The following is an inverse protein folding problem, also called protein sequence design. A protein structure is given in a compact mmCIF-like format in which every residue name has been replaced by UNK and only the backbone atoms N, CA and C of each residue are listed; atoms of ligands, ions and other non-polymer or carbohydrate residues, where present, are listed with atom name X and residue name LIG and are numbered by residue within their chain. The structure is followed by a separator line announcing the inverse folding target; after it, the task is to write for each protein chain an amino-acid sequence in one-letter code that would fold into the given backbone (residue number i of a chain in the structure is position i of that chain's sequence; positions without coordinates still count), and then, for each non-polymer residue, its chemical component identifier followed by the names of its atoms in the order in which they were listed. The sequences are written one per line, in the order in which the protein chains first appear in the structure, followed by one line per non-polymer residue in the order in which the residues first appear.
data_IF_907349739986
#
_entry.id   IF_907349739986
#
_cell.length_a   1.000
_cell.length_b   1.000
_cell.length_c   1.000
_cell.angle_alpha   90.00
_cell.angle_beta   90.00
_cell.angle_gamma   90.00
#
_symmetry.space_group_name_H-M   'P 1'
#
loop_
_entity.id
_entity.type
_entity.pdbx_description
1 polymer ?
#
# COMPACT_ATOMS: atom_id res chain seq x y z
N UNK A 1 -16.39 -4.36 9.44
CA UNK A 1 -15.71 -4.29 8.08
C UNK A 1 -17.01 -4.60 7.00
N UNK A 2 -16.98 -3.12 6.22
CA UNK A 2 -18.01 -3.80 5.01
C UNK A 2 -16.81 -4.05 3.53
N UNK A 3 -16.78 -5.68 3.30
CA UNK A 3 -15.59 -5.52 1.76
C UNK A 3 -16.64 -5.51 0.26
N UNK A 4 -15.97 -4.54 0.01
CA UNK A 4 -15.95 -4.89 -1.88
C UNK A 4 -15.29 -4.26 -2.49
N UNK A 5 -15.85 -4.77 -4.02
CA UNK A 5 -14.87 -5.44 -4.89
C UNK A 5 -14.97 -4.27 -6.28
N UNK A 6 -13.72 -4.24 -6.96
CA UNK A 6 -13.51 -3.25 -8.50
C UNK A 6 -12.90 -3.53 -9.13
N UNK A 7 -12.92 -3.33 -10.39
CA UNK A 7 -11.81 -3.28 -11.22
C UNK A 7 -10.65 -2.53 -10.81
N UNK A 8 -11.29 -1.59 -10.82
CA UNK A 8 -9.68 -0.44 -10.07
C UNK A 8 -10.49 0.94 -9.34
N UNK A 9 -9.74 1.46 -8.59
CA UNK A 9 -9.69 2.48 -8.04
C UNK A 9 -9.74 3.44 -8.68
N UNK A 10 -9.82 4.46 -8.44
CA UNK A 10 -10.57 5.93 -8.99
C UNK A 10 -9.25 7.06 -8.15
N UNK A 11 -8.40 7.35 -8.54
CA UNK A 11 -7.75 8.70 -7.19
C UNK A 11 -8.02 9.82 -7.05
N UNK A 12 -9.01 10.12 -8.14
CA UNK A 12 -9.11 11.72 -8.95
C UNK A 12 -10.20 11.91 -7.71
N UNK A 13 -11.60 11.20 -8.43
CA UNK A 13 -12.85 10.99 -8.15
C UNK A 13 -12.79 10.46 -6.52
N UNK A 14 -12.16 9.67 -6.24
CA UNK A 14 -12.16 8.74 -4.75
C UNK A 14 -13.57 7.55 -5.22
N UNK A 15 -13.41 7.16 -6.24
CA UNK A 15 -14.16 5.87 -6.20
C UNK A 15 -13.95 4.70 -6.85
N UNK A 16 -14.77 3.64 -6.50
CA UNK A 16 -14.67 2.59 -7.34
C UNK A 16 -14.94 2.82 -8.90
N UNK A 17 -14.33 2.16 -9.57
CA UNK A 17 -13.98 2.40 -10.95
C UNK A 17 -14.77 0.93 -11.19
N UNK A 18 -16.32 0.88 -12.17
CA UNK A 18 -16.45 -0.34 -11.80
C UNK A 18 -16.56 -1.52 -11.24
N UNK A 19 -18.17 -1.41 -10.09
CA UNK A 19 -17.77 -2.24 -9.12
C UNK A 19 -18.11 -3.50 -9.99
N UNK A 20 -17.21 -4.52 -8.98
CA UNK A 20 -17.94 -5.89 -9.38
C UNK A 20 -18.19 -6.92 -8.49
N UNK A 21 -18.75 -7.81 -8.70
CA UNK A 21 -19.41 -8.67 -7.87
C UNK A 21 -18.52 -9.63 -7.15
N UNK A 22 -18.31 -10.34 -5.98
CA UNK A 22 -17.84 -11.16 -4.79
C UNK A 22 -17.34 -12.25 -6.04
N UNK A 23 -18.31 -13.07 -6.90
CA UNK A 23 -17.79 -13.86 -7.70
C UNK A 23 -17.26 -13.87 -8.96
N UNK A 24 -17.30 -12.22 -9.48
CA UNK A 24 -16.58 -12.08 -10.49
C UNK A 24 -15.25 -11.89 -9.57
N UNK A 25 -14.81 -11.30 -9.18
CA UNK A 25 -14.05 -10.89 -7.79
C UNK A 25 -12.46 -11.88 -7.58
N UNK A 26 -13.52 -13.28 -7.44
CA UNK A 26 -13.05 -14.67 -7.35
C UNK A 26 -12.77 -15.19 -8.50
N UNK A 27 -13.41 -14.95 -9.77
CA UNK A 27 -12.63 -15.17 -10.88
C UNK A 27 -11.70 -15.00 -11.01
N UNK A 28 -11.33 -13.61 -10.94
CA UNK A 28 -10.12 -12.48 -11.17
C UNK A 28 -8.97 -13.04 -10.77
N UNK A 29 -9.61 -13.59 -9.27
CA UNK A 29 -8.50 -13.95 -8.36
C UNK A 29 -7.87 -15.28 -8.41
N UNK A 30 -8.81 -16.46 -9.26
CA UNK A 30 -8.38 -17.62 -9.70
C UNK A 30 -7.58 -17.65 -10.97
N UNK A 31 -7.43 -16.98 -11.80
CA UNK A 31 -7.26 -16.45 -13.04
C UNK A 31 -6.21 -15.77 -12.90
N UNK A 32 -5.70 -14.72 -11.91
CA UNK A 32 -4.67 -13.97 -11.68
C UNK A 32 -5.03 -12.37 -12.32
N UNK A 33 -6.21 -12.61 -12.44
CA UNK A 33 -6.52 -11.01 -13.44
C UNK A 33 -6.94 -9.96 -12.24
N UNK A 34 -6.41 -8.47 -12.65
CA UNK A 34 -6.14 -7.53 -11.98
C UNK A 34 -7.55 -7.54 -11.05
N UNK A 35 -7.75 -6.88 -9.62
CA UNK A 35 -9.03 -6.15 -8.92
C UNK A 35 -8.53 -4.83 -8.19
N UNK A 36 -9.79 -4.80 -7.44
CA UNK A 36 -9.29 -3.89 -6.55
C UNK A 36 -10.42 -4.69 -5.07
N UNK A 37 -9.85 -4.43 -3.68
CA UNK A 37 -10.36 -4.73 -2.90
C UNK A 37 -10.21 -3.06 -1.83
N UNK A 38 -11.82 -3.39 -1.58
CA UNK A 38 -11.96 -1.79 -1.27
C UNK A 38 -12.51 -2.64 0.40
N UNK A 39 -11.54 -2.44 1.67
CA UNK A 39 -12.05 -2.63 2.85
C UNK A 39 -11.81 -1.29 3.87
N UNK A 40 -13.16 -0.81 4.41
CA UNK A 40 -13.85 0.26 4.99
C UNK A 40 -15.07 -0.06 6.29
N UNK A 41 -14.47 1.35 7.14
CA UNK A 41 -15.53 2.07 7.54
C UNK A 41 -15.62 3.37 7.65
N UNK A 42 -16.85 4.17 8.10
CA UNK A 42 -16.43 5.49 7.59
C UNK A 42 -15.48 6.76 7.65
N UNK A 43 -14.79 6.20 8.41
CA UNK A 43 -13.39 6.98 8.60
C UNK A 43 -12.50 6.64 8.34
N UNK A 44 -12.07 5.37 7.98
CA UNK A 44 -10.68 4.79 7.14
C UNK A 44 -11.31 3.82 6.24
N UNK A 45 -10.49 3.60 5.30
CA UNK A 45 -10.49 2.83 4.10
C UNK A 45 -9.30 2.22 4.17
N UNK A 46 -9.14 0.94 3.80
CA UNK A 46 -8.21 0.33 2.86
C UNK A 46 -8.00 -0.50 0.98
N UNK A 47 -7.52 0.43 0.60
CA UNK A 47 -7.72 -0.12 -0.69
C UNK A 47 -6.33 -0.78 -1.63
N UNK A 48 -6.83 -2.31 -1.17
CA UNK A 48 -5.61 -3.48 -1.87
C UNK A 48 -5.97 -3.49 -3.37
N UNK A 49 -4.79 -3.41 -4.02
CA UNK A 49 -5.11 -3.43 -5.59
C UNK A 49 -4.02 -4.71 -5.31
N UNK A 50 -4.72 -6.15 -6.42
CA UNK A 50 -4.26 -7.37 -6.54
C UNK A 50 -3.98 -7.07 -8.32
N UNK A 51 -2.96 -7.86 -8.13
CA UNK A 51 -2.35 -8.43 -9.63
C UNK A 51 -1.56 -9.73 -9.83
N UNK A 52 -1.92 -11.22 -9.62
CA UNK A 52 -1.02 -12.38 -9.66
C UNK A 52 -0.42 -12.86 -10.84
N UNK A 53 -0.89 -12.12 -12.17
CA UNK A 53 -0.36 -12.41 -13.35
C UNK A 53 0.84 -11.75 -13.03
N UNK A 54 0.95 -9.98 -12.70
CA UNK A 54 2.55 -9.98 -12.73
C UNK A 54 3.05 -9.87 -10.66
N UNK A 55 2.54 -10.79 -10.41
CA UNK A 55 2.70 -11.37 -8.88
C UNK A 55 3.24 -10.10 -7.94
N UNK A 56 2.17 -9.04 -7.77
CA UNK A 56 2.02 -8.09 -7.24
C UNK A 56 0.96 -7.82 -6.37
N UNK A 57 0.77 -6.91 -5.27
CA UNK A 57 -0.07 -7.01 -4.85
C UNK A 57 -0.05 -5.21 -4.30
N UNK A 58 -1.14 -4.00 -3.73
CA UNK A 58 -0.52 -3.18 -3.53
C UNK A 58 -1.33 -2.87 -2.03
N UNK A 59 -1.39 -2.34 -1.04
CA UNK A 59 -2.30 -1.53 -0.27
C UNK A 59 -2.59 -0.31 0.50
N UNK A 60 -3.45 0.59 0.04
CA UNK A 60 -3.19 1.99 0.04
C UNK A 60 -4.29 2.61 1.12
N UNK A 61 -3.84 3.14 2.44
CA UNK A 61 -4.60 3.71 3.48
C UNK A 61 -5.60 4.90 2.80
N UNK A 62 -6.34 5.28 3.67
CA UNK A 62 -7.12 6.54 3.42
C UNK A 62 -7.55 6.72 4.49
N UNK A 63 -6.38 7.76 4.99
CA UNK A 63 -7.04 8.74 6.04
C UNK A 63 -8.16 9.50 6.26
N UNK A 64 -7.86 10.44 7.32
CA UNK A 64 -8.98 11.41 7.32
C UNK A 64 -9.29 12.18 6.23
N UNK A 65 -10.33 12.86 6.17
CA UNK A 65 -10.55 13.43 4.26
C UNK A 65 -9.83 12.70 2.89
N UNK A 66 -9.97 11.38 3.30
CA UNK A 66 -10.15 10.56 2.18
C UNK A 66 -8.82 10.88 1.04
N UNK A 67 -7.69 11.20 1.88
CA UNK A 67 -5.91 11.33 1.20
C UNK A 67 -5.10 10.38 1.87
N UNK A 68 -4.21 9.46 0.95
CA UNK A 68 -3.47 8.84 1.05
C UNK A 68 -2.28 8.65 2.54
N UNK A 69 -2.87 7.89 3.13
CA UNK A 69 -1.31 8.33 4.68
C UNK A 69 -0.52 7.29 4.50
N UNK A 70 -0.77 6.25 4.11
CA UNK A 70 0.41 5.14 3.87
C UNK A 70 0.09 4.32 2.75
N UNK A 71 1.37 3.70 2.27
CA UNK A 71 1.40 2.45 1.22
C UNK A 71 2.12 1.49 1.38
N UNK A 72 1.75 0.03 1.13
CA UNK A 72 2.98 -1.10 1.04
C UNK A 72 2.50 -1.27 -0.19
N UNK A 73 3.99 -1.76 -0.99
CA UNK A 73 3.90 -2.49 -2.19
C UNK A 73 4.59 -3.77 -2.25
N UNK A 74 4.10 -4.59 -2.45
CA UNK A 74 4.42 -6.13 -2.33
C UNK A 74 4.37 -6.90 -3.87
N UNK A 75 6.05 -7.18 -3.67
CA UNK A 75 5.80 -8.72 -4.90
C UNK A 75 6.48 -10.36 -4.29
N UNK A 76 5.88 -10.89 -5.16
CA UNK A 76 5.99 -12.52 -5.59
C UNK A 76 7.49 -12.63 -5.48
N UNK A 77 7.61 -13.23 -4.25
CA UNK A 77 8.98 -14.12 -4.37
C UNK A 77 8.81 -15.66 -4.23
N UNK A 78 8.32 -16.84 -5.20
CA UNK A 78 7.68 -17.94 -5.48
C UNK A 78 5.97 -17.92 -5.25
N UNK A 79 5.94 -18.90 -5.12
CA UNK A 79 4.16 -19.32 -5.11
C UNK A 79 3.20 -18.70 -4.16
N UNK A 80 4.20 -18.92 -2.54
CA UNK A 80 2.89 -18.81 -1.85
C UNK A 80 3.62 -17.29 -0.11
N UNK A 81 4.45 -16.71 -1.45
CA UNK A 81 4.98 -15.51 -0.34
C UNK A 81 5.20 -14.83 -1.38
N UNK A 82 5.02 -13.00 -0.33
CA UNK A 82 4.72 -11.72 -1.19
C UNK A 82 6.22 -11.17 0.43
N UNK A 83 6.95 -10.19 -0.65
CA UNK A 83 7.33 -9.28 0.08
C UNK A 83 7.58 -8.05 -0.29
N UNK A 84 7.53 -7.17 1.21
CA UNK A 84 7.30 -5.74 1.09
C UNK A 84 7.94 -5.48 0.82
N UNK A 85 7.82 -4.64 -0.66
CA UNK A 85 8.95 -4.07 -1.13
C UNK A 85 9.48 -2.91 -1.13
N UNK A 86 8.29 -2.13 -0.67
CA UNK A 86 8.23 -0.61 -0.60
C UNK A 86 7.42 -0.38 0.24
N UNK A 87 7.40 0.83 0.99
CA UNK A 87 6.48 1.73 1.74
C UNK A 87 6.69 2.80 1.56
N UNK A 88 4.87 3.99 1.20
CA UNK A 88 5.51 5.28 1.08
C UNK A 88 4.30 5.90 1.98
N UNK A 89 4.69 6.74 2.42
CA UNK A 89 3.92 7.60 3.11
C UNK A 89 3.94 9.21 3.20
N UNK A 90 2.80 10.08 3.44
CA UNK A 90 2.65 11.27 2.63
C UNK A 90 1.95 12.11 4.25
N UNK A 91 2.98 12.92 4.27
CA UNK A 91 2.31 14.30 5.67
C UNK A 91 1.89 15.62 5.14
N UNK A 92 1.05 15.59 5.84
CA UNK A 92 0.29 17.24 4.99
C UNK A 92 0.23 18.05 6.13
N UNK A 93 -0.16 19.66 5.60
CA UNK A 93 0.38 20.32 6.68
C UNK A 93 -1.11 20.40 7.78
N UNK A 94 -0.65 20.16 8.95
CA UNK A 94 -1.63 20.51 10.01
C UNK A 94 -2.50 21.46 10.03
N UNK A 95 -3.55 20.99 9.34
CA UNK A 95 -5.13 21.90 9.78
C UNK A 95 -5.39 21.88 7.76
N UNK A 96 -4.25 21.23 7.04
CA UNK A 96 -5.08 21.04 5.62
C UNK A 96 -6.01 20.01 5.61
N UNK A 97 -7.15 20.21 4.88
CA UNK A 97 -8.30 19.26 3.83
C UNK A 97 -7.95 19.08 2.74
N UNK A 98 -6.75 19.08 1.91
CA UNK A 98 -6.38 18.55 1.15
C UNK A 98 -6.07 17.04 0.38
N UNK A 99 -6.59 16.99 -0.43
CA UNK A 99 -6.80 15.62 -0.97
C UNK A 99 -5.90 15.24 -2.02
N UNK A 100 -5.03 16.71 -2.28
CA UNK A 100 -3.88 16.28 -3.47
C UNK A 100 -3.24 15.81 -2.99
N UNK A 101 -1.96 14.93 -3.59
CA UNK A 101 -0.71 14.32 -3.12
C UNK A 101 0.23 15.53 -3.63
N UNK A 102 -0.02 16.53 -4.26
CA UNK A 102 1.18 18.27 -4.59
C UNK A 102 1.12 18.95 -3.11
N UNK A 103 0.00 18.80 -1.90
CA UNK A 103 -0.08 19.49 -1.20
C UNK A 103 0.44 18.93 0.41
N UNK A 104 1.16 17.94 -0.29
CA UNK A 104 2.16 16.96 0.79
C UNK A 104 3.20 18.18 1.31
N UNK A 105 3.86 17.91 2.41
CA UNK A 105 4.68 18.56 2.99
C UNK A 105 5.72 17.73 3.50
N UNK A 106 5.54 16.21 3.58
CA UNK A 106 6.79 15.12 3.21
C UNK A 106 6.39 14.16 2.51
N UNK A 107 7.05 13.60 1.58
CA UNK A 107 6.91 12.51 1.11
C UNK A 107 8.16 11.63 1.38
N UNK A 108 8.15 10.78 2.55
CA UNK A 108 8.93 9.33 2.81
C UNK A 108 8.68 8.24 2.00
N UNK A 109 9.66 6.99 0.95
CA UNK A 109 9.96 6.09 0.52
C UNK A 109 11.06 5.59 0.95
N UNK A 110 10.35 4.05 1.79
CA UNK A 110 11.24 3.25 1.69
C UNK A 110 11.56 1.97 1.25
N UNK A 111 12.06 1.95 0.20
CA UNK A 111 12.66 0.22 -0.81
C UNK A 111 13.58 -0.71 0.36
N UNK A 112 12.77 -1.91 -0.18
CA UNK A 112 13.57 -3.43 0.76
C UNK A 112 13.58 -4.09 -0.22
N UNK A 113 14.51 -4.47 0.36
CA UNK A 113 14.92 -5.99 -0.45
C UNK A 113 15.36 -7.49 0.26
N UNK A 114 15.37 -8.12 0.11
CA UNK A 114 15.55 -9.58 0.72
C UNK A 114 16.73 -9.70 1.13
N UNK A 115 17.54 -9.33 0.73
CA UNK A 115 18.99 -9.04 1.47
C UNK A 115 19.38 -8.57 2.36
N UNK A 116 18.37 -7.80 2.83
CA UNK A 116 18.18 -6.64 3.81
C UNK A 116 19.02 -5.41 3.33
N UNK A 117 19.29 -5.05 1.89
CA UNK A 117 19.12 -3.50 1.27
C UNK A 117 18.18 -2.41 1.78
N UNK A 118 18.31 -1.85 2.52
CA UNK A 118 17.51 -0.52 1.99
C UNK A 118 17.60 0.49 1.77
N UNK A 119 16.56 1.27 1.18
CA UNK A 119 16.97 2.51 0.59
C UNK A 119 16.03 3.24 1.34
N UNK A 120 16.13 4.74 1.70
CA UNK A 120 15.14 6.07 2.34
C UNK A 120 15.32 6.98 1.34
N UNK A 121 14.30 7.30 0.52
CA UNK A 121 14.22 8.63 0.28
C UNK A 121 13.10 9.67 0.83
N UNK A 122 13.81 10.76 1.39
CA UNK A 122 12.83 11.63 2.03
C UNK A 122 12.81 13.36 1.18
N UNK A 123 11.53 13.35 0.88
CA UNK A 123 11.05 14.54 -0.10
C UNK A 123 10.48 15.84 1.23
N UNK A 124 10.62 17.15 1.35
CA UNK A 124 10.20 17.76 2.06
C UNK A 124 10.58 19.06 1.21
N UNK A 125 9.55 19.29 1.69
CA UNK A 125 8.84 20.95 1.12
C UNK A 125 9.44 22.02 1.57
N UNK A 126 9.35 22.28 2.83
CA UNK A 126 10.16 23.21 4.07
C UNK A 126 11.33 23.02 3.48
N UNK A 127 12.53 22.35 3.37
CA UNK A 127 13.67 22.33 3.08
C UNK A 127 13.87 22.84 1.45
N UNK A 128 12.72 22.36 0.63
CA UNK A 128 13.01 21.99 -0.81
C UNK A 128 13.93 20.89 -1.16
N UNK A 129 14.16 20.34 0.05
CA UNK A 129 15.55 18.80 0.00
C UNK A 129 14.77 17.61 -0.69
N UNK A 130 15.76 17.16 -1.27
CA UNK A 130 15.45 15.53 -0.67
C UNK A 130 16.59 14.80 -0.41
N UNK A 131 16.81 13.89 0.56
CA UNK A 131 17.81 13.22 1.15
C UNK A 131 17.61 11.89 1.28
N UNK A 132 18.78 10.98 0.58
CA UNK A 132 18.55 9.66 0.79
C UNK A 132 19.27 9.29 1.68
N UNK A 133 18.95 8.29 2.31
CA UNK A 133 19.70 7.39 2.99
C UNK A 133 19.91 5.64 2.26
N UNK A 134 21.48 5.24 2.54
CA UNK A 134 21.19 3.83 2.28
C UNK A 134 21.95 2.70 3.55
N UNK A 135 20.81 1.26 3.66
CA UNK A 135 21.23 0.76 4.90
C UNK A 135 21.84 -0.98 4.63
N UNK A 136 22.53 -1.18 5.19
CA UNK A 136 23.04 -3.15 4.76
C UNK A 136 22.47 -3.72 5.97
N UNK A 137 22.20 -4.84 5.88
CA UNK A 137 22.12 -5.87 6.91
C UNK A 137 20.90 -5.38 7.87
N UNK A 138 19.67 -4.68 6.92
CA UNK A 138 18.34 -4.43 7.59
C UNK A 138 17.49 -5.80 7.86
N UNK A 139 17.16 -6.00 9.23
CA UNK A 139 16.25 -7.31 9.41
C UNK A 139 15.09 -7.52 8.35
N UNK A 140 14.74 -8.03 7.71
CA UNK A 140 13.91 -8.27 6.90
C UNK A 140 12.83 -9.23 6.78
N UNK A 141 12.81 -10.45 8.49
CA UNK A 141 11.82 -11.06 8.50
C UNK A 141 10.46 -10.79 8.89
N UNK A 142 10.42 -9.77 9.19
CA UNK A 142 8.67 -9.11 8.56
C UNK A 142 8.56 -8.60 7.91
N UNK A 143 8.93 -8.69 6.39
CA UNK A 143 8.71 -7.90 5.50
C UNK A 143 7.89 -8.92 4.23
N UNK A 144 7.86 -9.78 5.13
CA UNK A 144 7.45 -11.26 4.33
C UNK A 144 5.67 -11.51 4.80
N UNK A 145 4.97 -11.74 3.74
CA UNK A 145 3.30 -12.10 4.21
C UNK A 145 3.44 -13.30 3.01
N UNK A 146 2.40 -14.20 3.60
CA UNK A 146 1.48 -15.23 2.98
C UNK A 146 0.53 -14.71 1.41
N UNK A 147 1.00 -15.35 0.82
CA UNK A 147 -0.43 -14.32 0.20
C UNK A 147 -1.68 -15.36 0.11
N UNK A 148 -2.26 -14.05 0.09
CA UNK A 148 -3.56 -14.16 1.13
C UNK A 148 -4.51 -15.14 0.18
N UNK A 149 -5.70 -15.88 0.68
CA UNK A 149 -6.77 -16.21 0.09
C UNK A 149 -7.80 -15.46 -0.25
N UNK A 150 -8.09 -15.89 -1.28
CA UNK A 150 -9.35 -14.77 -1.40
C UNK A 150 -10.46 -14.70 -0.33
N UNK A 151 -11.17 -13.72 -0.26
CA UNK A 151 -11.74 -13.02 1.13
C UNK A 151 -10.88 -12.92 2.51
N UNK A 152 -9.48 -13.47 2.66
CA UNK A 152 -8.81 -13.05 3.74
C UNK A 152 -7.98 -12.26 3.81
N UNK A 153 -8.14 -10.95 3.34
CA UNK A 153 -6.97 -9.78 3.30
C UNK A 153 -6.70 -9.17 4.05
N UNK A 154 -6.81 -9.91 5.55
CA UNK A 154 -5.98 -9.59 6.73
C UNK A 154 -4.61 -9.01 6.99
N UNK A 155 -3.82 -10.09 6.37
CA UNK A 155 -2.00 -9.42 6.19
C UNK A 155 -2.19 -8.34 5.32
N UNK A 156 -3.00 -8.01 3.85
CA UNK A 156 -2.67 -7.45 3.18
C UNK A 156 -3.31 -5.90 3.93
N UNK A 157 -4.32 -5.82 4.49
CA UNK A 157 -5.02 -4.56 5.49
C UNK A 157 -4.15 -4.19 6.75
N UNK A 158 -3.07 -4.77 6.87
CA UNK A 158 -2.47 -4.66 8.04
C UNK A 158 -1.44 -2.69 8.10
N UNK A 159 -2.34 -2.32 8.81
CA UNK A 159 -1.30 -0.74 9.06
C UNK A 159 -0.27 -0.97 10.32
N UNK A 160 0.85 -0.22 10.10
CA UNK A 160 1.83 -0.01 11.03
C UNK A 160 2.62 -1.51 10.84
N UNK A 161 2.86 -1.48 9.60
CA UNK A 161 3.93 -3.16 9.24
C UNK A 161 5.42 -2.84 10.07
N UNK A 162 5.67 -1.66 10.27
CA UNK A 162 6.78 -1.05 11.17
C UNK A 162 6.68 -0.21 12.31
N UNK A 163 7.78 -1.06 13.50
CA UNK A 163 8.25 0.01 14.26
C UNK A 163 9.29 -0.11 13.49
N UNK A 164 10.01 0.97 12.65
CA UNK A 164 11.63 0.77 12.37
C UNK A 164 12.49 0.55 13.21
N UNK A 165 14.07 -0.14 13.32
CA UNK A 165 14.33 -0.04 14.21
C UNK A 165 14.31 1.49 14.52
N UNK A 166 15.21 2.24 15.88
CA UNK A 166 15.11 3.40 16.29
C UNK A 166 16.91 3.13 15.86
N UNK A 167 17.05 3.82 14.64
CA UNK A 167 18.31 4.25 14.49
C UNK A 167 19.15 5.75 15.32
#
# INVERSE_FOLDING_TARGET
MRITYCEAWDVLSQRPRTPVSPQEAERRYRFGEPFTVLIGTPHSSVIIEIDWEEGRAGSTFIGRYGRKEISYGFHSLGEDSLFLGATTSWDYPQNSRSRMLSDTVRVETCDYHPDGYTKKTVRDSATRGESVSEHRDVPVDLHWEPVPRFGDWASLARLHRDLPPAW
#
